data_IF_788736879488
#
_entry.id   IF_788736879488
#
_cell.length_a   1.000
_cell.length_b   1.000
_cell.length_c   1.000
_cell.angle_alpha   90.00
_cell.angle_beta   90.00
_cell.angle_gamma   90.00
#
_symmetry.space_group_name_H-M   'P 1'
#
loop_
_entity.id
_entity.type
_entity.pdbx_description
1 polymer ?
#
# COMPACT_ATOMS: atom_id res chain seq x y z
N UNK A 1 21.54 -0.58 31.47
CA UNK A 1 20.72 -1.23 30.52
C UNK A 1 20.11 -0.03 29.36
N UNK A 2 20.92 -0.45 28.10
CA UNK A 2 20.51 -0.25 26.75
C UNK A 2 18.79 -0.76 26.62
N UNK A 3 18.34 -0.46 26.01
CA UNK A 3 16.73 -0.61 24.84
C UNK A 3 17.25 -2.07 24.70
N UNK A 4 16.64 -2.79 24.94
CA UNK A 4 16.50 -3.92 24.57
C UNK A 4 16.01 -4.25 23.24
N UNK A 5 15.92 -5.54 22.64
CA UNK A 5 15.64 -5.82 21.50
C UNK A 5 14.60 -5.30 20.84
N UNK A 6 13.27 -5.03 21.74
CA UNK A 6 12.14 -4.63 21.41
C UNK A 6 11.55 -3.39 20.25
N UNK A 7 12.36 -2.58 20.19
CA UNK A 7 12.63 -0.99 19.72
C UNK A 7 12.46 -1.31 17.71
N UNK A 8 13.22 -2.90 17.41
CA UNK A 8 13.10 -3.35 16.08
C UNK A 8 12.29 -4.04 15.06
N UNK A 9 11.05 -4.32 16.28
CA UNK A 9 10.05 -5.30 15.41
C UNK A 9 9.30 -4.10 14.93
N UNK A 10 8.62 -3.20 15.69
CA UNK A 10 8.42 -2.10 14.98
C UNK A 10 8.62 -1.03 14.08
N UNK A 11 10.01 -1.62 13.53
CA UNK A 11 10.63 -0.68 12.65
C UNK A 11 10.75 -1.83 11.04
N UNK A 12 9.96 -3.11 11.40
CA UNK A 12 9.78 -3.86 10.42
C UNK A 12 8.64 -3.42 9.25
N UNK A 13 9.13 -3.55 8.64
CA UNK A 13 8.12 -3.07 7.31
C UNK A 13 6.52 -4.20 7.08
N UNK A 14 5.66 -3.85 6.97
CA UNK A 14 4.06 -4.48 7.01
C UNK A 14 3.97 -4.86 5.75
N UNK A 15 3.72 -6.00 5.15
CA UNK A 15 3.36 -6.33 3.50
C UNK A 15 1.79 -6.18 3.81
N UNK A 16 1.63 -6.24 2.59
CA UNK A 16 -0.14 -6.16 2.42
C UNK A 16 -0.50 -7.15 1.49
N UNK A 17 -1.38 -7.91 1.89
CA UNK A 17 -1.83 -9.20 1.22
C UNK A 17 -2.98 -9.06 0.29
N UNK A 18 -3.61 -9.67 -0.54
CA UNK A 18 -4.58 -9.90 -1.38
C UNK A 18 -5.51 -10.75 -0.44
N UNK A 19 -6.90 -9.95 -0.04
CA UNK A 19 -7.89 -11.15 0.83
C UNK A 19 -7.80 -12.56 0.32
N UNK A 20 -8.19 -12.50 -0.85
CA UNK A 20 -8.65 -13.69 -1.88
C UNK A 20 -7.35 -14.61 -1.74
N UNK A 21 -6.57 -13.91 -2.23
CA UNK A 21 -5.47 -15.15 -2.92
C UNK A 21 -3.94 -15.01 -2.60
N UNK A 22 -4.06 -14.07 -0.83
CA UNK A 22 -2.90 -14.15 0.07
C UNK A 22 -1.61 -13.73 -0.77
N UNK A 23 -1.66 -13.61 -2.24
CA UNK A 23 -0.45 -12.90 -2.77
C UNK A 23 0.02 -11.47 -2.27
N UNK A 24 1.36 -10.67 -2.00
CA UNK A 24 1.65 -9.86 -1.97
C UNK A 24 1.37 -8.58 -2.73
N UNK A 25 0.73 -7.60 -2.29
CA UNK A 25 0.31 -6.56 -3.25
C UNK A 25 1.30 -5.19 -3.21
N UNK A 26 1.83 -5.19 -2.27
CA UNK A 26 2.31 -3.86 -1.66
C UNK A 26 3.11 -4.03 -0.26
N UNK A 27 3.87 -3.26 0.68
CA UNK A 27 4.20 -2.67 1.60
C UNK A 27 4.11 -1.23 2.12
N UNK A 28 4.53 -1.24 3.69
CA UNK A 28 4.45 0.18 4.17
C UNK A 28 6.11 0.86 3.52
N UNK A 29 7.02 -0.01 3.32
CA UNK A 29 7.81 0.81 2.19
C UNK A 29 7.42 1.99 1.23
N UNK A 30 6.82 1.49 0.55
CA UNK A 30 5.97 2.25 -1.08
C UNK A 30 5.17 3.12 -0.01
N UNK A 31 4.84 3.20 1.10
CA UNK A 31 3.65 4.44 1.26
C UNK A 31 3.58 5.70 1.29
N UNK A 32 2.51 6.08 0.66
CA UNK A 32 2.05 7.59 0.12
C UNK A 32 1.64 8.27 1.34
N UNK A 33 0.42 7.88 1.05
CA UNK A 33 -0.64 8.77 1.87
C UNK A 33 -1.67 7.57 2.15
N UNK A 34 -2.47 8.62 3.23
CA UNK A 34 -4.14 7.68 3.78
C UNK A 34 -4.86 8.41 2.78
N UNK A 35 -5.22 7.98 2.23
CA UNK A 35 -6.81 8.64 1.20
C UNK A 35 -8.14 8.41 2.02
N UNK A 36 -8.57 9.05 3.34
CA UNK A 36 -9.84 8.76 4.43
C UNK A 36 -11.24 9.21 3.52
N UNK A 37 -11.46 10.20 2.03
CA UNK A 37 -12.33 10.09 1.72
C UNK A 37 -12.65 8.91 0.52
N UNK A 38 -11.21 8.56 -0.05
CA UNK A 38 -11.68 7.27 -0.34
C UNK A 38 -11.64 6.04 -0.10
N UNK A 39 -11.45 6.36 1.18
CA UNK A 39 -11.40 4.72 2.07
C UNK A 39 -10.58 4.21 2.06
N UNK A 40 -9.45 4.14 1.56
CA UNK A 40 -8.08 3.99 0.69
C UNK A 40 -6.58 4.12 1.29
N UNK A 41 -5.13 3.64 0.87
CA UNK A 41 -4.33 3.74 0.96
C UNK A 41 -3.23 4.00 -0.30
N UNK A 42 -2.84 4.79 -0.22
CA UNK A 42 -2.07 5.16 -1.74
C UNK A 42 -0.77 4.63 -1.60
N UNK A 43 -0.02 3.92 -2.60
CA UNK A 43 1.03 3.15 -2.49
C UNK A 43 1.82 4.14 -4.09
N UNK A 44 3.54 4.25 -3.77
CA UNK A 44 4.22 4.51 -4.71
C UNK A 44 4.21 3.46 -5.54
N UNK A 45 4.13 2.09 -5.27
CA UNK A 45 4.59 1.25 -5.66
C UNK A 45 3.57 0.00 -5.69
N UNK A 46 3.23 -0.81 -6.49
CA UNK A 46 2.60 -2.36 -5.95
C UNK A 46 3.48 -3.09 -6.57
N UNK A 47 3.61 -4.62 -5.63
CA UNK A 47 3.98 -5.83 -6.36
C UNK A 47 4.12 -6.21 -7.95
N UNK A 48 4.81 -6.98 -8.42
CA UNK A 48 4.92 -6.86 -10.00
C UNK A 48 3.64 -8.34 -10.43
N UNK A 49 3.16 -8.73 -9.47
CA UNK A 49 2.43 -9.16 -9.39
C UNK A 49 0.35 -9.03 -9.36
N UNK A 50 0.83 -7.61 -9.12
CA UNK A 50 -0.56 -6.74 -9.68
C UNK A 50 -0.49 -6.45 -11.15
N UNK A 51 -1.74 -6.21 -11.90
CA UNK A 51 -1.55 -5.64 -13.27
C UNK A 51 -2.85 -4.85 -12.83
N UNK A 52 -2.88 -3.78 -13.51
CA UNK A 52 -3.96 -2.92 -14.27
C UNK A 52 -4.61 -3.57 -15.13
N UNK A 53 -5.76 -3.54 -15.00
CA UNK A 53 -6.72 -4.03 -16.30
C UNK A 53 -7.16 -2.99 -17.14
N UNK A 54 -6.92 -3.90 -18.54
CA UNK A 54 -7.14 -3.16 -19.73
C UNK A 54 -8.02 -2.30 -20.47
N UNK A 55 -9.52 -1.94 -19.28
CA UNK A 55 -10.21 -1.34 -19.16
C UNK A 55 -10.08 -0.21 -18.34
N UNK A 56 -9.74 1.09 -18.20
CA UNK A 56 -9.37 2.00 -17.47
C UNK A 56 -10.24 3.02 -16.92
N UNK A 57 -11.23 2.80 -15.94
CA UNK A 57 -11.94 3.95 -15.26
C UNK A 57 -11.27 5.19 -14.77
N UNK A 58 -10.77 6.17 -15.60
CA UNK A 58 -10.41 7.78 -15.06
C UNK A 58 -11.41 8.21 -14.00
N UNK A 59 -11.11 8.42 -12.52
CA UNK A 59 -12.42 9.72 -11.65
C UNK A 59 -12.40 10.52 -12.60
N UNK A 60 -13.83 10.99 -12.01
CA UNK A 60 -14.30 12.22 -12.56
C UNK A 60 -14.10 13.43 -11.76
N UNK A 61 -13.19 12.96 -10.26
CA UNK A 61 -12.89 14.03 -9.01
C UNK A 61 -11.80 14.75 -9.77
N UNK A 62 -12.18 16.46 -9.42
CA UNK A 62 -11.14 17.11 -9.72
C UNK A 62 -9.60 17.14 -8.52
N UNK A 63 -8.64 16.58 -9.26
CA UNK A 63 -7.49 16.76 -8.82
C UNK A 63 -6.79 15.20 -8.81
N UNK A 64 -7.67 14.12 -8.63
CA UNK A 64 -7.40 12.36 -8.81
C UNK A 64 -6.34 12.92 -10.50
N UNK A 65 -5.39 12.61 -10.82
CA UNK A 65 -4.05 11.63 -11.77
C UNK A 65 -4.47 10.57 -11.75
N UNK A 66 -5.03 9.74 -12.89
CA UNK A 66 -5.33 8.94 -12.69
C UNK A 66 -4.69 7.86 -12.45
#
# INVERSE_FOLDING_TARGET
>A
PGPGPEADEELLPMVFLCAGCKRPVGDTLSWAANDEEGGCILLRSASASVAVDKEQKVSKRPGECG
#
